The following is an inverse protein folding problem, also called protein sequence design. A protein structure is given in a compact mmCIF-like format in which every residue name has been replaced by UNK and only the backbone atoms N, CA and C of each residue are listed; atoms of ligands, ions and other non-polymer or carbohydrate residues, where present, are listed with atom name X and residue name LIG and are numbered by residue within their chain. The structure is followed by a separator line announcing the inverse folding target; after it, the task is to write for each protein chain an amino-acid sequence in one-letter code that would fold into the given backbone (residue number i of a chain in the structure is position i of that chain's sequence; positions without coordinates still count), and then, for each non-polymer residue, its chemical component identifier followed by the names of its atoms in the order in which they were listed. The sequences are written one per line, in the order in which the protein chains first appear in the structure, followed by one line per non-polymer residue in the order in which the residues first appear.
data_IF_088724715531
#
_entry.id   IF_088724715531
#
_cell.length_a   1.000
_cell.length_b   1.000
_cell.length_c   1.000
_cell.angle_alpha   90.00
_cell.angle_beta   90.00
_cell.angle_gamma   90.00
#
_symmetry.space_group_name_H-M   'P 1'
#
loop_
_entity.id
_entity.type
_entity.pdbx_description
1 polymer ?
#
# COMPACT_ATOMS: atom_id res chain seq x y z
N UNK A 1 6.42 -16.38 -12.83
CA UNK A 1 6.67 -15.72 -11.65
C UNK A 1 7.53 -14.18 -11.74
N UNK A 2 6.99 -13.21 -11.83
CA UNK A 2 7.40 -12.30 -12.09
C UNK A 2 8.02 -11.88 -10.51
N UNK A 3 9.68 -11.99 -10.28
CA UNK A 3 9.79 -11.47 -8.51
C UNK A 3 9.17 -10.04 -8.08
N UNK A 4 8.61 -9.62 -7.84
CA UNK A 4 8.35 -8.71 -7.13
C UNK A 4 9.34 -7.22 -7.09
N UNK A 5 10.78 -7.81 -6.85
CA UNK A 5 11.21 -6.45 -7.82
C UNK A 5 11.75 -6.23 -9.01
N UNK A 6 11.24 -7.36 -9.79
CA UNK A 6 12.01 -7.62 -11.02
C UNK A 6 10.42 -6.79 -11.93
N UNK A 7 9.09 -6.42 -11.50
CA UNK A 7 7.97 -6.10 -11.84
C UNK A 7 8.19 -4.67 -11.28
N UNK A 8 8.31 -4.63 -10.32
CA UNK A 8 8.41 -2.74 -9.83
C UNK A 8 9.79 -2.29 -10.10
N UNK A 9 11.05 -3.04 -10.65
CA UNK A 9 11.58 -2.43 -11.44
C UNK A 9 11.61 -2.52 -12.72
N UNK A 10 10.43 -3.09 -13.43
CA UNK A 10 10.22 -3.17 -14.60
C UNK A 10 8.98 -1.71 -14.58
N UNK A 11 8.64 -0.93 -13.43
CA UNK A 11 7.63 -0.47 -13.40
C UNK A 11 8.55 1.09 -13.59
N UNK A 12 9.16 1.08 -12.56
CA UNK A 12 9.90 2.05 -12.20
C UNK A 12 11.10 2.53 -12.81
N UNK A 13 11.88 1.82 -13.71
CA UNK A 13 12.82 1.36 -14.34
C UNK A 13 12.38 1.43 -16.28
N UNK A 14 11.73 1.23 -16.17
CA UNK A 14 10.81 1.58 -17.45
C UNK A 14 10.75 3.24 -17.53
N UNK A 15 11.02 3.78 -18.38
CA UNK A 15 11.77 5.35 -18.75
C UNK A 15 10.86 5.93 -17.88
N UNK A 16 9.62 5.93 -17.57
CA UNK A 16 8.47 6.97 -17.02
C UNK A 16 7.46 6.72 -16.00
N UNK A 17 8.69 6.23 -14.30
CA UNK A 17 7.65 6.63 -13.32
C UNK A 17 7.35 8.60 -13.05
N UNK A 18 6.06 8.66 -12.88
CA UNK A 18 5.73 10.23 -12.44
C UNK A 18 5.14 10.32 -11.13
N UNK A 19 4.85 9.16 -10.97
CA UNK A 19 3.86 9.28 -9.53
C UNK A 19 4.01 8.00 -8.77
N UNK A 20 4.49 8.26 -7.36
CA UNK A 20 4.95 6.99 -6.92
C UNK A 20 4.37 7.35 -5.24
N UNK A 21 3.73 6.34 -4.69
CA UNK A 21 3.34 6.61 -3.39
C UNK A 21 3.66 4.60 -2.70
N UNK A 22 4.15 5.23 -1.59
CA UNK A 22 4.82 3.91 -0.87
C UNK A 22 4.40 4.57 1.04
N UNK A 23 4.22 3.13 1.48
CA UNK A 23 4.13 3.91 2.69
C UNK A 23 5.51 4.43 3.41
N UNK A 24 6.79 2.95 3.02
CA UNK A 24 8.06 3.40 3.86
C UNK A 24 8.61 3.26 2.51
N UNK A 25 10.12 4.13 2.36
CA UNK A 25 10.80 4.11 1.33
C UNK A 25 12.50 3.78 1.62
N UNK A 26 12.98 2.77 1.79
CA UNK A 26 13.81 2.06 2.43
C UNK A 26 15.08 1.47 1.53
N UNK A 27 14.34 1.03 0.19
CA UNK A 27 15.73 1.01 -0.32
C UNK A 27 16.74 1.78 -1.41
N UNK A 28 17.71 2.09 -1.05
CA UNK A 28 18.69 2.92 -1.59
C UNK A 28 18.77 2.84 -3.06
N UNK A 29 18.63 1.67 -3.69
CA UNK A 29 18.94 1.39 -4.92
C UNK A 29 18.32 1.58 -5.67
N UNK A 30 16.80 1.61 -5.51
CA UNK A 30 15.52 1.63 -6.07
C UNK A 30 15.12 3.18 -5.83
N UNK A 31 15.90 4.20 -4.94
CA UNK A 31 15.61 5.04 -4.41
C UNK A 31 16.74 6.09 -5.38
N UNK A 32 18.05 5.52 -6.20
CA UNK A 32 18.95 6.17 -6.67
C UNK A 32 18.10 5.79 -7.95
N UNK A 33 17.89 4.63 -8.54
CA UNK A 33 17.42 4.82 -9.83
C UNK A 33 15.63 5.86 -9.90
N UNK A 34 15.20 6.19 -8.85
CA UNK A 34 13.88 7.02 -8.75
C UNK A 34 14.50 8.68 -9.26
N UNK A 35 15.73 8.79 -8.22
CA UNK A 35 16.58 10.29 -8.42
C UNK A 35 17.01 10.30 -10.06
N UNK A 36 17.95 9.17 -10.10
CA UNK A 36 18.35 9.19 -11.65
C UNK A 36 17.05 9.55 -12.68
N UNK A 37 16.23 8.64 -12.77
CA UNK A 37 14.82 9.20 -13.85
C UNK A 37 14.32 10.51 -13.88
N UNK A 38 14.33 11.25 -12.13
CA UNK A 38 13.43 12.44 -12.23
C UNK A 38 14.71 13.12 -13.28
N UNK A 39 15.84 12.98 -13.47
CA UNK A 39 16.82 13.89 -14.07
C UNK A 39 16.65 13.78 -15.88
N UNK A 40 15.45 13.01 -16.07
CA UNK A 40 15.32 12.50 -17.54
C UNK A 40 14.39 12.88 -17.86
N UNK A 41 13.28 12.94 -17.13
CA UNK A 41 11.82 13.05 -17.25
C UNK A 41 11.73 14.60 -17.39
N UNK A 42 10.58 14.87 -18.96
CA UNK A 42 10.35 16.58 -18.58
C UNK A 42 9.14 16.62 -17.89
N UNK A 43 7.93 16.08 -16.96
CA UNK A 43 7.02 15.59 -16.19
C UNK A 43 7.75 15.05 -15.17
N UNK A 44 8.25 15.78 -13.95
CA UNK A 44 9.19 15.24 -12.39
C UNK A 44 8.41 14.42 -11.90
N UNK A 45 8.92 13.81 -11.00
CA UNK A 45 8.66 12.43 -10.26
C UNK A 45 7.72 13.35 -8.93
N UNK A 46 7.00 12.75 -8.66
CA UNK A 46 5.90 13.30 -7.47
C UNK A 46 6.18 12.08 -6.51
N UNK A 47 6.14 12.38 -5.00
CA UNK A 47 5.99 11.47 -3.87
C UNK A 47 4.99 11.44 -2.67
N UNK A 48 4.01 10.51 -2.50
CA UNK A 48 3.21 10.42 -1.45
C UNK A 48 3.74 9.25 -0.41
N UNK A 49 4.41 9.71 0.69
CA UNK A 49 4.50 8.95 1.72
C UNK A 49 3.40 9.00 2.80
N UNK A 50 4.12 8.30 3.74
CA UNK A 50 3.30 9.06 5.29
C UNK A 50 5.16 8.85 5.86
N UNK A 51 5.09 10.31 6.86
CA UNK A 51 6.02 10.58 7.98
C UNK A 51 5.80 10.74 9.33
N UNK A 52 4.46 10.46 9.42
CA UNK A 52 3.43 11.07 10.79
C UNK A 52 3.70 9.88 11.65
N UNK A 53 4.03 8.73 11.58
CA UNK A 53 3.91 7.62 12.34
C UNK A 53 5.56 7.37 12.59
N UNK A 54 6.45 7.40 12.28
CA UNK A 54 8.04 6.60 12.26
C UNK A 54 8.82 7.34 12.84
N UNK A 55 8.88 8.49 12.45
CA UNK A 55 9.78 9.92 12.81
C UNK A 55 9.57 10.61 13.72
N UNK A 56 7.93 11.10 13.35
CA UNK A 56 7.90 12.45 14.83
C UNK A 56 7.37 11.91 15.89
N UNK A 57 6.78 11.03 16.01
CA UNK A 57 6.31 10.31 17.46
C UNK A 57 7.74 9.71 18.16
N UNK A 58 8.97 9.35 17.36
CA UNK A 58 9.80 9.31 18.26
C UNK A 58 10.76 10.46 18.23
N UNK A 59 10.51 11.55 17.78
CA UNK A 59 10.94 12.33 18.48
C UNK A 59 10.12 13.43 19.51
N UNK A 60 8.86 13.24 19.15
CA UNK A 60 8.13 13.77 21.05
C UNK A 60 8.38 12.77 22.15
N UNK A 61 8.91 11.67 21.81
CA UNK A 61 8.68 10.25 23.07
C UNK A 61 10.07 10.46 23.47
N UNK A 62 10.44 11.05 23.14
CA UNK A 62 12.51 11.28 23.49
C UNK A 62 11.93 11.87 24.81
N UNK A 63 10.81 12.69 25.32
CA UNK A 63 10.39 12.89 26.46
C UNK A 63 10.12 11.85 27.10
N UNK A 64 9.61 10.67 27.40
CA UNK A 64 9.25 9.40 28.43
C UNK A 64 9.91 8.39 28.02
N UNK A 65 11.38 8.08 29.27
CA UNK A 65 12.03 7.07 29.70
C UNK A 65 12.01 5.92 28.63
N UNK A 66 13.30 5.72 28.58
CA UNK A 66 14.39 4.37 28.29
C UNK A 66 13.35 2.97 27.88
N UNK A 67 13.65 2.75 26.55
CA UNK A 67 12.99 1.98 25.62
C UNK A 67 14.04 1.97 25.01
N UNK A 68 15.37 0.48 25.17
CA UNK A 68 16.20 0.78 23.74
C UNK A 68 15.26 0.34 22.82
N UNK A 69 15.67 0.93 22.16
CA UNK A 69 14.96 0.39 20.62
C UNK A 69 16.04 -0.44 19.80
N UNK A 70 15.94 -1.66 19.56
CA UNK A 70 16.73 -2.74 18.73
C UNK A 70 17.47 -2.19 18.00
N UNK A 71 18.74 -2.12 17.97
CA UNK A 71 19.37 -2.01 16.66
C UNK A 71 19.27 -2.10 15.43
N UNK A 72 18.45 -3.26 14.97
CA UNK A 72 17.53 -3.33 13.83
C UNK A 72 16.36 -2.61 13.24
N UNK A 73 15.60 -1.43 14.37
CA UNK A 73 14.84 -0.63 14.16
C UNK A 73 15.28 0.76 13.50
N UNK A 74 16.63 1.46 14.06
CA UNK A 74 17.74 2.08 14.28
C UNK A 74 18.07 2.09 12.69
N UNK A 75 18.25 0.79 12.41
CA UNK A 75 19.39 1.12 10.56
C UNK A 75 18.22 1.11 10.08
N UNK A 76 17.09 0.96 9.99
CA UNK A 76 15.77 0.85 9.41
C UNK A 76 15.69 2.64 8.99
N UNK A 77 15.34 3.40 10.29
CA UNK A 77 15.11 4.37 10.54
C UNK A 77 16.46 5.42 9.45
N UNK A 78 17.63 5.11 9.80
CA UNK A 78 18.40 5.42 9.21
C UNK A 78 18.35 5.48 7.58
N UNK A 79 18.13 4.15 6.83
CA UNK A 79 18.17 3.91 6.16
C UNK A 79 16.62 5.18 5.41
N UNK A 80 15.59 5.30 5.92
CA UNK A 80 13.98 6.10 5.38
C UNK A 80 15.21 7.38 5.32
N UNK A 81 15.62 7.86 6.45
CA UNK A 81 16.62 9.08 6.29
C UNK A 81 17.32 9.31 5.44
N UNK A 82 18.00 8.51 5.05
CA UNK A 82 19.04 8.20 3.94
C UNK A 82 18.06 8.81 2.63
N UNK A 83 17.34 7.74 2.34
CA UNK A 83 16.45 8.20 0.83
C UNK A 83 15.64 8.77 0.94
N UNK A 84 15.33 9.81 1.42
CA UNK A 84 14.67 11.14 1.95
C UNK A 84 15.42 12.25 1.52
N UNK A 85 16.33 12.12 1.93
CA UNK A 85 17.57 13.12 1.51
C UNK A 85 17.76 12.90 0.11
N UNK A 86 18.13 11.62 -0.36
CA UNK A 86 18.54 11.17 -1.92
C UNK A 86 17.16 12.23 -2.90
N UNK A 87 15.91 11.71 -2.19
CA UNK A 87 14.84 12.03 -3.21
C UNK A 87 14.74 13.80 -2.93
N UNK A 88 15.49 14.00 -1.49
CA UNK A 88 15.36 15.88 -1.48
C UNK A 88 16.03 16.72 -2.51
N UNK A 89 17.04 16.06 -2.02
CA UNK A 89 18.70 16.41 -3.06
C UNK A 89 18.51 16.27 -4.50
N UNK A 90 17.43 15.43 -5.23
CA UNK A 90 17.44 15.44 -6.46
C UNK A 90 15.98 16.40 -6.93
N UNK A 91 15.65 17.22 -5.89
CA UNK A 91 14.63 18.39 -5.76
C UNK A 91 13.09 17.69 -6.65
N UNK A 92 13.07 16.17 -5.98
CA UNK A 92 11.72 15.46 -5.77
C UNK A 92 10.84 16.02 -5.22
N UNK A 93 9.27 16.37 -5.35
CA UNK A 93 8.75 17.50 -4.72
C UNK A 93 7.78 15.75 -3.43
N UNK A 94 7.51 15.93 -2.38
CA UNK A 94 7.36 14.99 -1.49
C UNK A 94 6.20 15.59 -0.62
N UNK A 95 5.36 14.41 -0.36
CA UNK A 95 3.84 15.19 0.43
C UNK A 95 4.11 13.93 1.31
N UNK A 96 2.95 14.18 2.49
CA UNK A 96 2.70 13.58 3.48
C UNK A 96 1.10 13.77 4.27
N UNK A 97 0.96 12.80 4.47
CA UNK A 97 -0.89 12.45 4.76
C UNK A 97 -1.75 11.55 5.72
N UNK A 98 -0.22 10.55 5.79
CA UNK A 98 -0.86 9.16 6.11
C UNK A 98 -1.11 8.09 5.33
N UNK A 99 -0.49 8.59 3.58
CA UNK A 99 -0.40 7.34 3.03
C UNK A 99 -0.15 5.74 3.40
N UNK A 100 -0.74 4.90 3.71
CA UNK A 100 -0.57 3.54 3.49
C UNK A 100 -0.77 3.24 1.70
N UNK A 101 -0.92 3.92 0.94
CA UNK A 101 -1.07 3.81 -0.51
C UNK A 101 0.42 3.01 -1.10
N UNK A 102 0.33 1.74 -1.84
CA UNK A 102 1.53 1.80 -2.65
C UNK A 102 1.14 1.93 -4.11
N UNK A 103 1.39 2.41 -4.51
CA UNK A 103 1.10 2.61 -6.13
C UNK A 103 2.59 3.39 -7.00
N UNK A 104 2.38 2.86 -7.90
CA UNK A 104 3.69 3.03 -8.94
C UNK A 104 3.18 3.43 -10.76
N UNK A 105 2.98 4.32 -10.94
CA UNK A 105 2.95 4.56 -11.94
C UNK A 105 3.46 5.86 -12.50
N UNK A 106 3.55 4.92 -13.78
CA UNK A 106 3.90 5.43 -15.50
C UNK A 106 2.88 5.88 -16.54
N UNK A 107 3.54 6.59 -17.65
CA UNK A 107 2.92 7.13 -18.37
C UNK A 107 1.83 5.65 -19.22
N UNK A 108 2.01 4.64 -18.89
CA UNK A 108 1.99 3.68 -19.52
C UNK A 108 1.44 2.35 -18.30
N UNK A 109 1.65 3.03 -17.52
CA UNK A 109 1.77 1.19 -16.49
C UNK A 109 1.06 1.94 -15.44
N UNK A 110 0.20 1.44 -14.39
CA UNK A 110 -0.03 1.67 -13.07
C UNK A 110 -0.13 0.40 -12.44
N UNK A 111 0.72 0.29 -11.00
CA UNK A 111 1.03 -0.67 -10.25
C UNK A 111 -0.12 -0.12 -9.03
N UNK A 112 -0.77 -1.11 -8.58
CA UNK A 112 -1.65 -0.80 -7.01
C UNK A 112 -1.57 -2.34 -6.50
N UNK A 113 -0.40 -2.19 -5.09
CA UNK A 113 -0.71 -3.39 -4.07
C UNK A 113 -0.45 -3.21 -2.74
N UNK A 114 0.72 -4.49 -2.07
CA UNK A 114 0.73 -4.63 -0.64
C UNK A 114 2.47 -4.23 -0.84
N UNK A 115 3.19 -4.03 -1.78
CA UNK A 115 4.77 -4.13 -1.44
C UNK A 115 5.13 -2.01 -1.33
N UNK A 116 5.58 -2.66 -0.65
CA UNK A 116 6.64 -0.90 -0.10
C UNK A 116 7.97 -0.78 -0.79
N UNK A 117 8.41 0.19 -0.85
CA UNK A 117 9.87 0.85 -1.56
C UNK A 117 11.00 -0.14 -0.25
N UNK A 118 11.00 -1.36 0.25
CA UNK A 118 11.38 -1.50 0.99
C UNK A 118 12.16 -2.73 1.03
N UNK A 119 13.73 -3.25 1.23
CA UNK A 119 13.95 -4.27 0.78
C UNK A 119 13.02 -5.49 0.88
N UNK A 120 12.53 -5.73 2.20
CA UNK A 120 11.75 -6.87 2.67
C UNK A 120 10.36 -7.01 1.96
N UNK A 121 9.76 -5.89 1.33
CA UNK A 121 8.71 -5.65 0.59
C UNK A 121 9.33 -6.67 -0.72
N UNK A 122 10.29 -6.14 -1.20
CA UNK A 122 11.02 -6.70 -2.59
C UNK A 122 11.84 -8.06 -2.75
N UNK A 123 12.65 -8.50 -1.50
CA UNK A 123 13.37 -9.58 -1.88
C UNK A 123 12.72 -10.87 -1.31
N UNK A 124 12.07 -10.82 -0.38
CA UNK A 124 11.24 -12.14 0.69
C UNK A 124 9.68 -11.91 0.43
N UNK A 125 9.67 -10.73 0.78
CA UNK A 125 7.95 -10.68 1.55
C UNK A 125 7.12 -11.27 -0.10
N UNK A 126 6.05 -12.10 0.23
CA UNK A 126 5.13 -12.64 -0.65
C UNK A 126 3.77 -11.28 -0.98
N UNK A 127 3.70 -10.80 -1.56
CA UNK A 127 3.30 -9.50 -2.02
C UNK A 127 2.05 -9.68 -2.75
N UNK A 128 0.85 -8.95 -3.38
CA UNK A 128 -0.02 -9.13 -4.23
C UNK A 128 -0.05 -7.53 -5.02
N UNK A 129 -0.52 -7.26 -5.79
CA UNK A 129 -1.49 -6.25 -6.81
C UNK A 129 -1.32 -6.46 -7.98
N UNK A 130 -2.01 -5.32 -8.35
CA UNK A 130 -2.05 -5.71 -9.74
C UNK A 130 -1.41 -4.71 -10.62
N UNK A 131 -1.54 -4.81 -12.38
CA UNK A 131 -0.84 -3.96 -12.91
C UNK A 131 -1.80 -3.23 -14.13
N UNK A 132 -2.00 -1.87 -14.03
CA UNK A 132 -3.39 -1.65 -15.11
C UNK A 132 -2.20 -1.06 -16.41
N UNK A 133 -2.95 -1.77 -17.41
CA UNK A 133 -1.68 -0.81 -18.93
C UNK A 133 -2.67 -0.09 -19.70
N UNK A 134 -2.59 1.52 -19.88
CA UNK A 134 -3.26 2.49 -20.51
C UNK A 134 -4.71 2.19 -21.11
N UNK A 135 -5.22 1.71 -19.72
CA UNK A 135 -7.25 1.51 -19.54
C UNK A 135 -7.75 2.41 -18.98
N UNK A 136 -8.76 2.50 -18.65
CA UNK A 136 -9.70 3.14 -17.26
C UNK A 136 -9.28 3.25 -16.46
N UNK A 137 -8.80 2.07 -15.61
CA UNK A 137 -8.38 1.95 -14.22
C UNK A 137 -7.23 2.69 -14.30
N UNK A 138 -6.24 2.47 -14.97
CA UNK A 138 -4.55 3.31 -14.71
C UNK A 138 -4.61 5.02 -14.61
N UNK A 139 -5.97 5.34 -15.83
CA UNK A 139 -6.29 6.83 -15.40
C UNK A 139 -6.85 7.44 -14.53
N UNK A 140 -7.84 5.93 -13.95
CA UNK A 140 -8.74 6.62 -12.90
C UNK A 140 -7.85 6.72 -12.00
N UNK A 141 -6.22 5.93 -11.55
CA UNK A 141 -5.06 5.83 -10.41
C UNK A 141 -4.58 6.64 -10.46
N UNK A 142 -4.13 7.67 -11.63
CA UNK A 142 -3.66 8.68 -12.20
C UNK A 142 -4.48 10.01 -11.18
N UNK A 143 -5.72 10.05 -11.79
CA UNK A 143 -6.45 10.75 -11.20
C UNK A 143 -6.52 10.72 -9.54
N UNK A 144 -6.61 9.45 -8.96
CA UNK A 144 -7.01 9.70 -7.68
C UNK A 144 -5.66 9.97 -6.77
N UNK A 145 -4.25 9.63 -7.43
CA UNK A 145 -3.29 10.29 -7.01
C UNK A 145 -3.12 11.91 -6.96
N UNK A 146 -3.58 12.68 -8.38
CA UNK A 146 -4.04 13.83 -8.24
C UNK A 146 -4.79 14.13 -7.08
N UNK A 147 -5.58 13.50 -6.83
CA UNK A 147 -6.51 13.93 -5.61
C UNK A 147 -6.27 14.13 -4.38
N UNK A 148 -5.30 12.45 -4.00
CA UNK A 148 -4.52 12.89 -2.62
C UNK A 148 -3.66 14.14 -2.88
N UNK A 149 -2.48 14.11 -3.78
CA UNK A 149 -2.10 15.28 -3.74
C UNK A 149 -2.25 16.40 -3.58
N UNK A 150 -3.45 16.65 -4.29
CA UNK A 150 -4.24 18.11 -4.08
C UNK A 150 -5.13 18.32 -3.20
N UNK A 151 -5.30 17.92 -2.22
CA UNK A 151 -6.61 17.71 -1.23
C UNK A 151 -6.43 16.93 0.09
N UNK A 152 -5.86 15.74 0.09
CA UNK A 152 -5.88 14.81 1.41
C UNK A 152 -4.14 14.88 2.02
N UNK A 153 -2.88 15.04 1.35
CA UNK A 153 -1.86 15.57 1.67
C UNK A 153 -1.67 16.48 2.89
N UNK A 154 -1.33 16.50 4.16
CA UNK A 154 -1.46 17.50 5.54
C UNK A 154 -0.20 18.17 5.16
N UNK A 155 0.96 17.80 4.60
CA UNK A 155 2.49 18.63 4.74
C UNK A 155 2.97 18.00 3.52
N UNK A 156 4.08 19.20 3.13
CA UNK A 156 5.29 18.92 2.21
C UNK A 156 6.36 18.79 3.12
N UNK A 157 6.74 18.06 2.36
CA UNK A 157 8.61 17.56 3.01
C UNK A 157 9.56 18.45 2.11
N UNK A 158 10.28 19.19 2.89
CA UNK A 158 11.34 20.27 2.27
C UNK A 158 12.54 20.05 2.85
N UNK A 159 13.56 20.22 2.42
CA UNK A 159 14.95 20.10 2.71
C UNK A 159 14.98 20.76 3.89
N UNK A 160 15.81 20.55 5.16
CA UNK A 160 16.62 21.22 6.30
C UNK A 160 17.92 20.92 6.44
N UNK A 161 18.29 22.14 6.73
CA UNK A 161 19.99 22.08 7.11
C UNK A 161 19.85 21.36 8.33
N UNK A 162 19.28 21.86 9.31
CA UNK A 162 18.91 21.19 10.71
C UNK A 162 17.53 19.06 10.60
N UNK A 163 17.50 18.84 11.85
CA UNK A 163 16.82 18.36 12.03
C UNK A 163 17.01 17.31 11.11
N UNK A 164 17.60 15.97 11.11
CA UNK A 164 17.70 14.73 10.41
C UNK A 164 17.80 15.23 8.92
N UNK A 165 17.91 16.27 8.18
CA UNK A 165 18.19 16.72 7.24
C UNK A 165 16.67 17.55 6.74
N UNK A 166 15.53 17.16 6.93
CA UNK A 166 14.09 17.70 6.97
C UNK A 166 13.31 18.42 7.12
N UNK A 167 12.56 19.31 7.32
CA UNK A 167 11.09 19.24 7.92
C UNK A 167 9.44 19.14 7.48
N UNK A 168 8.95 19.29 8.01
CA UNK A 168 6.94 19.16 7.40
C UNK A 168 6.65 20.47 7.60
N UNK A 169 6.04 21.21 6.53
CA UNK A 169 5.28 22.43 6.42
C UNK A 169 4.27 21.47 5.78
N UNK A 170 3.11 22.03 7.27
CA UNK A 170 1.38 22.19 6.57
C UNK A 170 0.57 22.50 5.71
N UNK A 171 -0.13 21.72 4.72
CA UNK A 171 -0.43 22.66 3.83
C UNK A 171 -2.08 22.55 4.46
N UNK A 172 -2.52 23.86 3.85
CA UNK A 172 -4.20 24.21 3.67
C UNK A 172 -4.94 23.53 3.01
N UNK A 173 -6.15 23.36 2.91
CA UNK A 173 -6.96 22.59 2.08
C UNK A 173 -8.04 23.29 2.23
N UNK A 174 -8.64 23.71 1.46
CA UNK A 174 -9.70 23.94 1.08
C UNK A 174 -11.49 22.93 1.35
N UNK A 175 -11.81 22.86 2.68
CA UNK A 175 -12.86 22.11 2.78
C UNK A 175 -13.97 22.02 1.88
N UNK A 176 -14.40 22.56 1.03
CA UNK A 176 -15.61 22.51 0.13
C UNK A 176 -15.25 22.01 -1.10
N UNK A 177 -13.69 21.04 -1.90
CA UNK A 177 -13.50 20.40 -2.57
C UNK A 177 -14.54 19.30 -2.68
N UNK A 178 -15.34 19.21 -3.81
CA UNK A 178 -15.74 17.56 -4.24
C UNK A 178 -14.71 16.86 -4.32
N UNK A 179 -15.07 15.59 -3.69
CA UNK A 179 -14.03 14.35 -4.39
C UNK A 179 -15.13 13.60 -5.23
N UNK A 180 -13.97 13.34 -6.50
CA UNK A 180 -14.48 12.40 -7.77
C UNK A 180 -14.47 11.27 -6.90
N UNK A 181 -15.21 10.43 -6.98
CA UNK A 181 -15.49 8.55 -6.66
C UNK A 181 -15.23 8.42 -8.16
N UNK A 182 -14.74 6.60 -7.60
CA UNK A 182 -14.19 5.78 -8.80
C UNK A 182 -14.18 4.45 -8.03
N UNK A 183 -15.01 4.08 -8.38
CA UNK A 183 -16.04 2.70 -7.59
C UNK A 183 -15.02 1.36 -7.99
N UNK A 184 -14.51 1.21 -8.36
CA UNK A 184 -12.97 0.16 -8.57
C UNK A 184 -12.31 0.55 -7.17
N UNK A 185 -12.30 1.44 -6.85
CA UNK A 185 -11.10 1.88 -5.92
C UNK A 185 -11.35 2.08 -4.44
N UNK A 186 -11.66 1.38 -3.70
CA UNK A 186 -12.08 1.34 -2.38
C UNK A 186 -11.01 1.85 -1.61
N UNK A 187 -11.57 3.01 -0.62
CA UNK A 187 -10.79 3.17 0.55
C UNK A 187 -11.34 2.20 1.64
N UNK A 188 -10.53 1.99 3.52
CA UNK A 188 -10.59 0.90 4.07
C UNK A 188 -12.22 0.68 4.42
N UNK A 189 -12.97 1.74 4.52
CA UNK A 189 -14.53 1.79 4.64
C UNK A 189 -15.01 1.53 3.74
N UNK A 190 -14.31 1.66 2.72
CA UNK A 190 -15.56 1.62 1.25
C UNK A 190 -15.93 0.50 1.25
N UNK A 191 -14.84 -0.69 1.13
CA UNK A 191 -13.97 -1.42 1.01
C UNK A 191 -15.07 -2.56 2.34
N UNK A 192 -14.69 -2.59 3.34
CA UNK A 192 -15.65 -2.57 4.65
C UNK A 192 -16.63 -3.10 3.98
N UNK A 193 -17.39 -1.41 3.99
CA UNK A 193 -18.75 -1.70 3.39
C UNK A 193 -19.50 -2.40 2.44
N UNK A 194 -18.10 -2.62 1.14
CA UNK A 194 -18.89 -3.12 0.24
C UNK A 194 -19.05 -4.09 0.55
N UNK A 195 -17.93 -5.05 0.71
CA UNK A 195 -17.79 -6.37 1.25
C UNK A 195 -18.46 -6.96 2.64
N UNK A 196 -19.53 -5.84 3.40
CA UNK A 196 -20.52 -6.80 3.47
C UNK A 196 -21.82 -7.08 2.86
N UNK A 197 -21.63 -5.73 1.96
CA UNK A 197 -23.15 -6.09 0.85
C UNK A 197 -22.63 -7.18 0.12
N UNK A 198 -21.58 -7.74 -0.09
CA UNK A 198 -21.76 -8.59 -0.90
C UNK A 198 -21.72 -9.77 -0.27
N UNK A 199 -21.43 -10.41 1.04
CA UNK A 199 -21.34 -11.26 2.10
C UNK A 199 -22.70 -11.56 2.64
N UNK A 200 -23.64 -10.76 2.99
CA UNK A 200 -24.76 -10.78 2.89
C UNK A 200 -25.77 -12.25 2.05
N UNK A 201 -25.51 -11.81 1.05
CA UNK A 201 -26.28 -12.76 0.00
C UNK A 201 -25.37 -14.21 -0.87
N UNK A 202 -24.25 -13.58 -0.37
CA UNK A 202 -23.06 -14.46 -1.17
C UNK A 202 -23.07 -16.31 -0.54
N UNK A 203 -23.03 -16.57 -1.82
CA UNK A 203 -23.06 -18.76 -1.88
C UNK A 203 -21.81 -18.69 -2.16
N UNK A 204 -21.32 -19.42 -1.47
CA UNK A 204 -19.91 -20.33 -2.45
C UNK A 204 -18.66 -20.27 -1.46
N UNK A 205 -17.08 -20.22 -2.01
CA UNK A 205 -16.23 -20.51 -1.59
C UNK A 205 -15.26 -18.81 -1.15
N UNK A 206 -14.90 -18.40 0.18
CA UNK A 206 -14.23 -17.62 0.27
C UNK A 206 -12.80 -17.33 0.34
N UNK A 207 -11.90 -16.65 -0.13
CA UNK A 207 -10.33 -17.21 0.33
C UNK A 207 -9.94 -15.53 0.54
N UNK A 208 -8.79 -15.64 1.45
CA UNK A 208 -8.86 -14.62 1.84
C UNK A 208 -7.32 -14.70 2.06
N UNK A 209 -6.26 -13.91 1.74
CA UNK A 209 -5.02 -13.66 1.87
C UNK A 209 -4.44 -12.12 2.40
N UNK A 210 -3.65 -12.36 3.72
CA UNK A 210 -3.91 -10.69 4.27
C UNK A 210 -3.03 -11.08 5.15
N UNK A 211 -1.74 -10.14 5.57
CA UNK A 211 -1.00 -10.29 6.60
C UNK A 211 -1.48 -10.31 7.94
N UNK A 212 -2.20 -9.86 8.52
CA UNK A 212 -3.04 -10.46 9.66
C UNK A 212 -4.92 -10.35 9.12
N UNK A 213 -5.76 -10.96 10.76
CA UNK A 213 -6.72 -11.40 10.02
C UNK A 213 -7.52 -10.49 11.58
N UNK A 214 -8.53 -9.48 11.37
CA UNK A 214 -9.25 -9.30 12.47
C UNK A 214 -10.38 -8.68 11.61
N UNK A 215 -10.97 -9.43 11.35
CA UNK A 215 -12.87 -8.79 10.32
C UNK A 215 -13.76 -8.46 11.93
N UNK A 216 -14.53 -7.05 11.35
CA UNK A 216 -15.36 -6.82 12.18
C UNK A 216 -16.52 -7.51 12.32
N UNK A 217 -17.11 -7.58 13.78
CA UNK A 217 -18.16 -8.61 14.17
C UNK A 217 -19.01 -9.30 13.09
N UNK A 218 -19.43 -8.13 12.66
CA UNK A 218 -20.83 -8.34 11.21
C UNK A 218 -20.32 -9.62 10.13
N UNK A 219 -18.46 -8.97 9.68
CA UNK A 219 -18.45 -9.77 9.01
C UNK A 219 -17.58 -11.13 8.98
N UNK A 220 -17.38 -11.38 10.45
CA UNK A 220 -16.86 -12.60 11.01
C UNK A 220 -17.99 -13.21 10.99
N UNK A 221 -19.50 -12.84 10.86
CA UNK A 221 -20.83 -13.81 11.20
C UNK A 221 -21.12 -14.48 9.82
N UNK A 222 -20.80 -13.07 8.81
CA UNK A 222 -21.08 -14.22 7.52
C UNK A 222 -20.18 -15.06 7.09
N UNK A 223 -19.10 -14.67 7.47
CA UNK A 223 -17.78 -15.73 6.83
C UNK A 223 -18.04 -17.45 7.67
N UNK A 224 -18.30 -17.18 8.79
CA UNK A 224 -18.22 -18.29 9.19
C UNK A 224 -19.70 -19.08 9.00
N UNK A 225 -20.84 -18.76 8.44
CA UNK A 225 -21.53 -19.48 7.37
C UNK A 225 -20.86 -19.99 6.02
N UNK A 226 -19.74 -19.36 5.48
CA UNK A 226 -19.34 -19.96 3.96
C UNK A 226 -18.22 -20.68 4.44
N UNK A 227 -17.71 -21.29 3.35
CA UNK A 227 -16.61 -22.32 3.09
C UNK A 227 -15.47 -20.72 3.17
N UNK A 228 -15.09 -20.53 4.26
CA UNK A 228 -14.15 -19.47 3.85
C UNK A 228 -12.34 -20.55 4.61
N UNK A 229 -11.92 -19.89 3.64
CA UNK A 229 -10.11 -20.07 3.74
C UNK A 229 -9.61 -19.30 4.02
N UNK A 230 -8.43 -19.11 5.09
CA UNK A 230 -7.95 -17.49 5.70
C UNK A 230 -6.95 -18.34 5.17
N UNK A 231 -5.68 -16.87 4.99
CA UNK A 231 -4.40 -17.36 4.70
C UNK A 231 -3.61 -15.87 5.23
N UNK A 232 -2.42 -15.87 6.70
CA UNK A 232 -2.20 -15.25 7.45
C UNK A 232 -0.78 -15.34 7.33
N UNK A 233 0.08 -14.31 7.76
CA UNK A 233 1.72 -14.16 7.97
C UNK A 233 1.86 -15.49 8.90
N UNK A 234 2.58 -16.32 8.89
CA UNK A 234 3.17 -17.26 10.05
C UNK A 234 4.01 -16.19 10.75
N UNK A 235 4.18 -14.99 11.39
CA UNK A 235 4.69 -14.54 12.58
C UNK A 235 3.97 -13.78 12.98
N UNK A 236 2.28 -13.92 12.65
CA UNK A 236 1.32 -13.06 13.48
C UNK A 236 0.56 -14.15 14.29
N UNK A 237 0.00 -13.50 15.23
CA UNK A 237 -0.93 -14.58 16.28
C UNK A 237 -1.73 -14.71 15.91
N UNK A 238 -2.76 -15.54 16.11
CA UNK A 238 -4.17 -16.13 15.33
C UNK A 238 -4.90 -15.72 17.06
N UNK A 239 -5.46 -14.10 16.53
CA UNK A 239 -6.67 -13.86 17.63
C UNK A 239 -7.65 -14.68 17.43
N UNK A 240 -8.26 -15.01 16.18
CA UNK A 240 -9.35 -15.21 15.98
C UNK A 240 -9.49 -16.95 15.64
N UNK A 241 -9.44 -17.60 16.63
CA UNK A 241 -9.57 -19.46 16.56
C UNK A 241 -10.27 -19.82 16.19
N UNK A 242 -11.79 -19.47 16.15
CA UNK A 242 -13.01 -19.98 15.29
C UNK A 242 -13.02 -20.29 13.96
N UNK A 243 -12.10 -19.42 13.04
CA UNK A 243 -11.44 -19.40 11.43
C UNK A 243 -10.31 -20.89 11.23
N UNK A 244 -10.73 -21.33 10.24
CA UNK A 244 -9.72 -21.95 9.94
C UNK A 244 -8.68 -21.29 9.18
N UNK A 245 -7.54 -21.03 9.77
CA UNK A 245 -6.33 -19.72 9.39
C UNK A 245 -5.47 -21.03 9.24
N UNK A 246 -4.73 -20.55 7.89
CA UNK A 246 -3.52 -21.50 7.62
C UNK A 246 -2.28 -20.30 7.43
N UNK A 247 -1.33 -20.72 8.11
CA UNK A 247 0.21 -19.64 7.93
C UNK A 247 1.06 -20.13 7.07
N UNK A 248 1.57 -18.91 6.18
CA UNK A 248 2.15 -18.92 5.48
C UNK A 248 3.21 -17.55 5.59
N UNK A 249 4.71 -18.31 5.15
CA UNK A 249 5.93 -17.18 5.74
C UNK A 249 5.89 -16.28 4.76
N UNK A 250 6.15 -15.44 5.40
CA UNK A 250 6.31 -14.11 4.83
C UNK A 250 5.14 -13.56 4.07
N UNK A 251 3.94 -13.86 4.45
CA UNK A 251 2.81 -13.57 3.78
C UNK A 251 2.19 -11.98 3.82
N UNK A 252 2.55 -11.34 2.71
CA UNK A 252 1.85 -10.01 2.70
C UNK A 252 1.18 -8.81 1.37
N UNK A 253 0.73 -10.31 0.99
CA UNK A 253 -0.03 -9.69 -0.06
C UNK A 253 -1.48 -9.79 0.63
N UNK A 254 -2.55 -8.94 0.02
CA UNK A 254 -4.17 -8.36 0.28
C UNK A 254 -4.95 -8.64 -0.42
N UNK A 255 -5.29 -9.89 -0.85
CA UNK A 255 -6.63 -10.47 -1.54
C UNK A 255 -7.76 -11.08 -1.17
N UNK A 256 -8.83 -10.66 -1.16
CA UNK A 256 -10.17 -11.42 -0.74
C UNK A 256 -10.76 -12.05 -2.47
N UNK A 257 -11.08 -13.13 -2.14
CA UNK A 257 -11.94 -13.47 -3.25
C UNK A 257 -13.26 -14.31 -2.83
N UNK A 258 -14.51 -14.16 -4.05
CA UNK A 258 -15.54 -14.51 -3.55
C UNK A 258 -15.78 -15.53 -4.59
N UNK A 259 -15.88 -16.69 -4.46
CA UNK A 259 -15.95 -17.46 -5.89
C UNK A 259 -15.10 -17.02 -7.25
N UNK A 260 -15.83 -17.10 -8.15
CA UNK A 260 -15.65 -16.40 -9.49
C UNK A 260 -15.92 -15.27 -9.46
N UNK A 261 -16.91 -14.39 -9.17
CA UNK A 261 -17.87 -13.07 -9.21
C UNK A 261 -17.32 -12.43 -8.36
N UNK A 262 -16.40 -12.04 -7.64
CA UNK A 262 -15.50 -10.90 -7.01
C UNK A 262 -14.39 -10.80 -6.75
N UNK A 263 -12.93 -10.28 -6.80
CA UNK A 263 -11.94 -10.09 -6.35
C UNK A 263 -11.78 -8.56 -5.93
N UNK A 264 -11.17 -8.52 -4.58
CA UNK A 264 -10.15 -7.52 -4.04
C UNK A 264 -9.10 -7.82 -4.07
N UNK A 265 -8.12 -6.62 -4.56
CA UNK A 265 -6.71 -6.36 -4.01
C UNK A 265 -5.42 -5.15 -3.86
N UNK A 266 -4.86 -5.43 -3.37
CA UNK A 266 -4.90 -3.94 -2.93
C UNK A 266 -3.76 -3.66 -1.34
N UNK A 267 -3.72 -2.49 -0.97
CA UNK A 267 -2.88 -2.72 0.36
C UNK A 267 -3.58 -3.11 1.62
N UNK A 268 -5.01 -2.75 1.70
CA UNK A 268 -5.49 -2.98 2.80
C UNK A 268 -5.50 -4.45 3.67
N UNK A 269 -5.19 -4.54 5.12
CA UNK A 269 -5.08 -5.18 5.96
C UNK A 269 -6.48 -6.02 6.19
N UNK A 270 -6.73 -7.26 6.05
CA UNK A 270 -8.34 -7.88 6.25
C UNK A 270 -8.48 -7.50 8.44
N UNK A 271 -8.12 -6.09 8.02
CA UNK A 271 -8.51 -5.49 10.01
C UNK A 271 -8.99 -3.93 9.37
N UNK A 272 -10.47 -4.11 10.17
CA UNK A 272 -11.48 -3.21 9.76
C UNK A 272 -11.37 -2.51 11.20
N UNK A 273 -11.13 -0.89 11.30
CA UNK A 273 -10.76 0.00 12.05
C UNK A 273 -11.00 1.37 11.95
N UNK A 274 -10.49 2.12 13.01
CA UNK A 274 -11.52 3.34 12.71
C UNK A 274 -9.54 4.22 12.63
N UNK A 275 -8.83 3.52 12.25
CA UNK A 275 -7.53 3.90 11.50
C UNK A 275 -7.74 5.19 10.02
N UNK A 276 -7.44 6.41 10.23
CA UNK A 276 -7.54 7.60 9.23
C UNK A 276 -6.09 7.10 8.61
N UNK A 277 -6.06 6.30 7.28
CA UNK A 277 -4.67 6.05 6.24
C UNK A 277 -5.45 6.18 5.39
N UNK A 278 -4.87 6.86 3.77
CA UNK A 278 -5.32 6.65 2.45
C UNK A 278 -4.06 5.24 2.20
N UNK A 279 -4.99 4.64 1.80
CA UNK A 279 -5.19 3.28 1.05
C UNK A 279 -5.86 2.76 0.33
N UNK A 280 -5.46 2.17 -0.43
CA UNK A 280 -6.93 1.52 -1.72
C UNK A 280 -6.56 0.01 -1.72
N UNK A 281 -7.42 -0.20 -2.23
CA UNK A 281 -8.45 -1.80 -2.77
C UNK A 281 -9.16 -1.57 -3.99
N UNK A 282 -8.12 -2.08 -4.79
CA UNK A 282 -9.24 -2.51 -6.35
C UNK A 282 -10.24 -3.36 -6.25
N UNK A 283 -11.26 -3.85 -6.89
CA UNK A 283 -12.92 -4.11 -6.45
C UNK A 283 -13.00 -4.85 -8.34
N UNK A 284 -12.92 -5.71 -8.48
CA UNK A 284 -13.17 -6.16 -9.77
C UNK A 284 -14.24 -7.52 -9.82
N UNK A 285 -15.54 -7.42 -10.89
CA UNK A 285 -15.91 -8.44 -10.96
C UNK A 285 -15.68 -9.35 -12.40
N UNK A 286 -14.76 -8.99 -13.28
CA UNK A 286 -14.47 -9.20 -14.18
C UNK A 286 -13.80 -10.71 -14.44
N UNK A 287 -14.76 -11.68 -14.95
CA UNK A 287 -14.20 -13.59 -14.83
C UNK A 287 -12.92 -13.66 -15.43
N UNK A 288 -12.73 -12.90 -16.14
CA UNK A 288 -10.55 -12.85 -16.63
C UNK A 288 -10.19 -12.64 -15.83
N UNK A 289 -10.22 -11.04 -15.14
CA UNK A 289 -8.86 -10.59 -14.37
C UNK A 289 -9.44 -11.54 -12.60
N UNK A 290 -10.17 -12.11 -12.31
CA UNK A 290 -10.84 -12.97 -11.17
C UNK A 290 -9.68 -14.19 -11.52
N UNK A 291 -10.05 -14.84 -12.55
CA UNK A 291 -9.25 -16.15 -12.85
C UNK A 291 -7.83 -15.94 -12.93
N UNK A 292 -7.08 -15.13 -13.99
CA UNK A 292 -5.64 -14.15 -13.53
C UNK A 292 -5.01 -14.54 -12.12
N UNK A 293 -5.89 -13.86 -10.94
CA UNK A 293 -5.77 -13.84 -9.82
C UNK A 293 -5.73 -15.01 -9.32
N UNK A 294 -6.64 -16.14 -9.81
CA UNK A 294 -6.97 -17.47 -8.47
C UNK A 294 -5.68 -18.25 -9.39
N UNK A 295 -5.35 -18.09 -10.51
CA UNK A 295 -4.29 -18.75 -11.14
C UNK A 295 -3.30 -18.48 -10.68
N UNK A 296 -2.92 -17.49 -10.00
CA UNK A 296 -1.61 -16.80 -9.24
C UNK A 296 -1.82 -17.37 -7.92
N UNK A 297 -2.49 -17.32 -7.61
CA UNK A 297 -2.48 -17.84 -5.65
C UNK A 297 -1.59 -19.03 -5.10
N UNK A 298 -1.44 -19.90 -6.32
CA UNK A 298 -0.24 -21.12 -5.78
C UNK A 298 1.10 -20.80 -5.52
N UNK A 299 1.46 -19.44 -6.11
CA UNK A 299 2.72 -19.00 -5.91
C UNK A 299 2.94 -18.44 -4.38
N UNK A 300 1.85 -18.26 -3.98
CA UNK A 300 1.85 -17.64 -2.63
C UNK A 300 2.46 -18.44 -1.51
N UNK A 301 1.91 -19.87 -2.19
CA UNK A 301 1.97 -21.26 -1.17
C UNK A 301 3.77 -21.93 -1.32
N UNK A 302 4.24 -21.44 -2.31
CA UNK A 302 5.62 -21.98 -2.43
C UNK A 302 7.01 -20.68 -1.69
#
# INVERSE_FOLDING_TARGET
MFKQYGMIVETIGKIYPTLISSYIIEDEELTELICQKSLQLPQRVWILTDLRNEVLDRIDEQISDNVSISEQYQITDERKKTCLKMLLNANIPIRSGGFHLKTYISEQYAYLGSCNLTRGSLDFNKEAGIVFINNSQHQSLINLFQQFWQKCSKDEVIPDSNNDGFRLRSLFHNSQDKYTNYPNFLTSSQYQRDLIEQLRNFKGEVKIYSRSFQPSAEIANYLRLLNTNIFIDSSISVINQNFNIQKIKYLHAKITILGNQIAYIGGINFNFGDSYSHDLMYKTTDTKEINQIISKLTSLHL
#
